data_IF_842430082362
#
_entry.id   IF_842430082362
#
_cell.length_a   1.000
_cell.length_b   1.000
_cell.length_c   1.000
_cell.angle_alpha   90.00
_cell.angle_beta   90.00
_cell.angle_gamma   90.00
#
_symmetry.space_group_name_H-M   'P 1'
#
loop_
_entity.id
_entity.type
_entity.pdbx_description
1 polymer ?
#
# COMPACT_ATOMS: atom_id res chain seq x y z
N UNK A 1 -5.96 -28.31 21.61
CA UNK A 1 -5.90 -27.82 20.73
C UNK A 1 -7.00 -28.20 19.35
N UNK A 2 -7.33 -26.90 19.03
CA UNK A 2 -8.11 -27.24 17.77
C UNK A 2 -7.24 -27.28 16.58
N UNK A 3 -7.31 -28.07 15.45
CA UNK A 3 -7.01 -28.25 14.07
C UNK A 3 -8.03 -26.84 13.29
N UNK A 4 -7.43 -26.72 12.41
CA UNK A 4 -8.49 -25.41 11.14
C UNK A 4 -9.40 -26.31 10.50
N UNK A 5 -9.84 -26.88 10.91
CA UNK A 5 -11.18 -27.58 10.19
C UNK A 5 -12.00 -26.72 9.56
N UNK A 6 -12.00 -26.23 8.62
CA UNK A 6 -13.81 -25.43 8.25
C UNK A 6 -14.37 -24.55 8.94
N UNK A 7 -13.83 -23.25 8.33
CA UNK A 7 -14.37 -22.30 8.90
C UNK A 7 -14.73 -21.87 7.23
N UNK A 8 -15.54 -21.80 6.24
CA UNK A 8 -16.64 -20.65 5.96
C UNK A 8 -17.67 -20.00 6.91
N UNK A 9 -17.41 -19.21 7.01
CA UNK A 9 -18.24 -18.30 8.03
C UNK A 9 -18.00 -16.38 8.26
N UNK A 10 -17.99 -15.96 7.69
CA UNK A 10 -18.01 -14.01 7.47
C UNK A 10 -18.11 -14.09 9.55
N UNK A 11 -16.90 -13.06 9.72
CA UNK A 11 -16.46 -12.57 10.82
C UNK A 11 -16.07 -11.50 10.50
N UNK A 12 -17.06 -10.67 10.24
CA UNK A 12 -16.76 -8.90 10.22
C UNK A 12 -16.25 -8.45 11.37
N UNK A 13 -15.32 -7.64 11.48
CA UNK A 13 -14.91 -6.46 12.85
C UNK A 13 -15.14 -7.08 14.34
N UNK A 14 -14.09 -7.83 14.83
CA UNK A 14 -14.22 -7.32 16.39
C UNK A 14 -12.91 -7.53 17.24
N UNK A 15 -11.97 -6.31 17.10
CA UNK A 15 -10.85 -6.54 17.70
C UNK A 15 -11.31 -6.19 19.28
N UNK A 16 -11.71 -7.33 19.65
CA UNK A 16 -11.95 -7.71 21.46
C UNK A 16 -11.00 -7.98 22.09
N UNK A 17 -9.59 -7.06 22.92
CA UNK A 17 -8.65 -7.58 23.35
C UNK A 17 -9.81 -7.95 24.77
N UNK A 18 -9.50 -8.98 24.98
CA UNK A 18 -9.33 -10.07 25.91
C UNK A 18 -8.21 -11.10 26.50
N UNK A 19 -7.40 -10.40 27.45
CA UNK A 19 -6.26 -10.66 28.16
C UNK A 19 -7.27 -11.85 28.84
N UNK A 20 -7.47 -13.27 29.26
CA UNK A 20 -8.09 -13.61 30.24
C UNK A 20 -6.80 -15.28 30.27
N UNK A 21 -5.93 -15.09 31.55
CA UNK A 21 -4.84 -16.09 31.87
C UNK A 21 -6.13 -17.30 32.50
N UNK A 22 -5.65 -18.43 31.67
CA UNK A 22 -6.41 -19.55 32.68
C UNK A 22 -4.96 -20.27 32.22
N UNK A 23 -4.30 -20.38 33.51
CA UNK A 23 -3.44 -21.73 34.12
C UNK A 23 -4.23 -23.14 34.17
N UNK A 24 -2.86 -24.11 33.72
CA UNK A 24 -3.89 -25.40 34.25
C UNK A 24 -3.50 -26.64 32.90
N UNK A 25 -2.35 -27.44 32.30
CA UNK A 25 -2.37 -28.28 32.91
C UNK A 25 -1.42 -29.01 31.59
N UNK A 26 -0.24 -29.60 32.74
CA UNK A 26 0.82 -30.41 32.28
C UNK A 26 0.75 -32.01 31.52
N UNK A 27 0.42 -32.37 30.40
CA UNK A 27 0.78 -33.19 29.57
C UNK A 27 1.51 -33.33 28.79
N UNK A 28 2.45 -34.17 29.06
CA UNK A 28 3.68 -34.70 27.54
C UNK A 28 3.01 -35.62 26.51
N UNK A 29 2.49 -34.90 25.86
CA UNK A 29 2.21 -35.37 24.74
C UNK A 29 3.02 -35.24 23.67
N UNK A 30 3.69 -36.72 23.53
CA UNK A 30 4.79 -37.01 22.13
C UNK A 30 4.28 -36.42 20.86
N UNK A 31 4.31 -35.28 20.15
CA UNK A 31 4.20 -34.69 19.13
C UNK A 31 4.97 -33.01 18.51
N UNK A 32 6.30 -33.92 18.32
CA UNK A 32 7.26 -32.83 18.74
C UNK A 32 8.24 -32.55 17.47
N UNK A 33 6.89 -32.94 15.80
CA UNK A 33 7.36 -32.50 14.70
C UNK A 33 6.50 -31.58 13.97
N UNK A 34 5.88 -30.79 14.12
CA UNK A 34 5.26 -29.60 13.67
C UNK A 34 5.20 -28.17 14.05
N UNK A 35 6.76 -27.81 13.53
CA UNK A 35 7.47 -26.47 13.48
C UNK A 35 6.56 -26.00 12.48
N UNK A 36 5.34 -24.56 12.95
CA UNK A 36 4.99 -23.40 11.87
C UNK A 36 6.01 -22.70 12.11
N UNK A 37 6.92 -22.09 10.57
CA UNK A 37 7.53 -21.27 10.22
C UNK A 37 6.93 -20.02 9.85
N UNK A 38 6.37 -18.90 10.87
CA UNK A 38 5.43 -17.81 10.24
C UNK A 38 6.27 -17.01 9.70
N UNK A 39 7.53 -16.56 9.34
CA UNK A 39 8.47 -15.72 8.80
C UNK A 39 8.38 -16.42 6.96
N UNK A 40 8.84 -17.73 7.18
CA UNK A 40 8.54 -18.32 5.54
C UNK A 40 7.02 -18.34 5.32
N UNK A 41 6.08 -18.28 5.84
CA UNK A 41 4.47 -18.54 5.48
C UNK A 41 4.61 -16.78 5.16
N UNK A 42 4.74 -15.82 6.09
CA UNK A 42 5.00 -14.12 5.41
C UNK A 42 5.42 -14.15 4.42
N UNK A 43 6.53 -14.80 4.01
CA UNK A 43 7.45 -14.20 2.71
C UNK A 43 6.73 -14.70 1.50
N UNK A 44 6.45 -16.23 1.47
CA UNK A 44 5.72 -16.76 0.50
C UNK A 44 4.51 -16.20 0.14
N UNK A 45 3.62 -15.47 1.19
CA UNK A 45 2.31 -15.18 0.98
C UNK A 45 2.44 -13.73 0.23
N UNK A 46 3.53 -12.64 0.56
CA UNK A 46 3.88 -11.46 0.03
C UNK A 46 4.50 -11.60 -0.96
N UNK A 47 5.29 -12.45 -1.04
CA UNK A 47 5.62 -12.93 -2.77
C UNK A 47 4.35 -13.15 -3.22
N UNK A 48 3.40 -13.91 -3.69
CA UNK A 48 2.56 -14.09 -4.33
C UNK A 48 1.95 -12.74 -4.33
N UNK A 49 1.17 -12.19 -3.38
CA UNK A 49 -0.18 -11.66 -3.42
C UNK A 49 0.61 -9.92 -3.26
N UNK A 50 2.02 -9.40 -3.57
CA UNK A 50 2.64 -7.88 -3.14
C UNK A 50 2.23 -7.88 -2.04
N UNK A 51 3.26 -6.45 -1.48
CA UNK A 51 3.53 -5.70 -0.28
C UNK A 51 2.17 -5.58 0.92
N UNK A 52 1.09 -5.46 0.29
CA UNK A 52 -0.36 -5.38 1.21
C UNK A 52 -0.82 -6.50 0.87
N UNK A 53 -0.19 -7.46 0.47
CA UNK A 53 -1.55 -8.96 0.44
C UNK A 53 -2.54 -8.79 -0.38
N UNK A 54 -3.43 -9.22 0.08
CA UNK A 54 -5.07 -9.41 -0.27
C UNK A 54 -6.19 -9.36 0.72
N UNK A 55 -7.57 -9.67 -0.05
CA UNK A 55 -8.68 -9.60 1.06
C UNK A 55 -8.61 -10.97 2.51
N UNK A 56 -9.18 -10.55 3.05
CA UNK A 56 -9.10 -11.98 4.51
C UNK A 56 -9.52 -13.42 3.47
N UNK A 57 -10.52 -13.22 2.75
CA UNK A 57 -10.88 -14.57 2.43
C UNK A 57 -10.15 -15.11 1.67
N UNK A 58 -9.33 -14.60 0.72
CA UNK A 58 -8.42 -14.96 0.04
C UNK A 58 -7.30 -15.27 0.48
N UNK A 59 -7.03 -14.52 1.79
CA UNK A 59 -5.45 -14.98 2.65
C UNK A 59 -6.05 -16.17 3.68
N UNK A 60 -7.35 -16.08 3.92
CA UNK A 60 -7.67 -17.70 4.79
C UNK A 60 -7.52 -18.90 3.55
N UNK A 61 -7.74 -18.83 2.26
CA UNK A 61 -7.90 -19.79 1.42
C UNK A 61 -6.73 -20.09 1.08
N UNK A 62 -5.85 -19.24 1.06
CA UNK A 62 -4.71 -19.36 0.57
C UNK A 62 -3.32 -20.40 1.80
N UNK A 63 -3.70 -19.87 3.35
CA UNK A 63 -3.07 -20.09 4.43
C UNK A 63 -3.54 -21.67 4.98
N UNK A 64 -4.83 -21.84 4.49
CA UNK A 64 -5.63 -22.83 4.37
C UNK A 64 -5.00 -24.23 3.81
N UNK A 65 -4.72 -23.69 2.36
CA UNK A 65 -4.29 -24.30 1.21
C UNK A 65 -3.07 -25.26 1.34
N UNK A 66 -2.22 -24.37 2.31
CA UNK A 66 -0.30 -24.41 1.91
C UNK A 66 -0.13 -24.77 3.41
N UNK A 67 -0.78 -24.51 4.48
CA UNK A 67 -0.37 -25.50 5.89
C UNK A 67 -1.77 -25.65 6.68
N UNK A 68 -2.04 -27.09 5.71
CA UNK A 68 -3.51 -27.90 6.01
C UNK A 68 -3.32 -28.62 7.74
N UNK A 69 -2.44 -28.58 7.95
CA UNK A 69 -1.98 -29.19 9.41
C UNK A 69 -2.10 -27.71 10.77
N UNK A 70 -2.05 -26.54 9.99
CA UNK A 70 -1.13 -25.47 11.02
C UNK A 70 -2.61 -25.40 12.23
N UNK A 71 -2.54 -25.08 13.17
CA UNK A 71 -3.63 -24.97 14.62
C UNK A 71 -3.74 -23.25 14.31
N UNK A 72 -5.17 -22.89 15.16
CA UNK A 72 -5.67 -21.71 15.56
C UNK A 72 -4.32 -20.63 15.58
N UNK A 73 -3.28 -21.02 16.50
CA UNK A 73 -2.17 -20.39 16.85
C UNK A 73 -1.49 -20.22 15.96
N UNK A 74 -0.80 -20.50 15.16
CA UNK A 74 -0.41 -20.51 13.97
C UNK A 74 -1.07 -19.29 13.03
N UNK A 75 -2.13 -19.60 12.28
CA UNK A 75 -2.87 -19.12 11.85
C UNK A 75 -3.51 -17.85 12.38
N UNK A 76 -3.29 -17.20 14.01
CA UNK A 76 -3.39 -15.74 14.26
C UNK A 76 -2.06 -14.75 14.36
N UNK A 77 -0.86 -15.91 14.75
CA UNK A 77 0.82 -15.55 14.34
C UNK A 77 0.93 -14.66 12.70
N UNK A 78 0.17 -15.89 11.86
CA UNK A 78 0.39 -15.66 10.83
C UNK A 78 0.00 -13.82 10.26
N UNK A 79 -1.82 -13.55 10.40
CA UNK A 79 -2.28 -13.32 9.85
C UNK A 79 -1.68 -11.65 11.31
N UNK A 80 -1.22 -11.48 12.40
CA UNK A 80 -0.44 -10.57 13.14
C UNK A 80 0.33 -10.17 12.17
N UNK A 81 1.18 -11.04 11.68
CA UNK A 81 2.23 -10.92 10.76
C UNK A 81 1.74 -9.63 9.28
N UNK A 82 1.03 -10.32 8.98
CA UNK A 82 0.36 -9.38 7.77
C UNK A 82 -0.12 -8.61 7.49
N UNK A 83 -0.60 -7.95 9.28
CA UNK A 83 -0.96 -6.46 9.82
C UNK A 83 0.31 -5.81 9.97
N UNK A 84 1.01 -6.10 10.51
CA UNK A 84 2.32 -5.41 11.04
C UNK A 84 3.17 -5.26 9.82
N UNK A 85 3.49 -6.16 8.89
CA UNK A 85 3.72 -5.76 7.52
C UNK A 85 2.83 -4.62 6.58
N UNK A 86 2.00 -5.07 6.74
CA UNK A 86 0.85 -3.96 5.79
C UNK A 86 1.07 -2.62 6.14
N UNK A 87 0.74 -2.70 7.84
CA UNK A 87 1.59 -1.08 8.61
C UNK A 87 2.67 -0.91 8.06
N UNK A 88 3.89 -1.52 8.09
CA UNK A 88 5.17 -1.17 7.72
C UNK A 88 5.14 -0.89 6.29
N UNK A 89 4.65 -1.36 5.52
CA UNK A 89 4.32 -0.55 3.91
C UNK A 89 3.55 0.56 3.77
N UNK A 90 2.96 0.82 4.83
CA UNK A 90 2.04 1.90 4.82
C UNK A 90 3.21 3.20 5.00
N UNK A 91 3.33 2.73 6.06
CA UNK A 91 4.41 4.21 6.44
C UNK A 91 5.72 4.11 5.79
N UNK A 92 6.19 3.27 4.74
CA UNK A 92 7.56 3.16 4.00
C UNK A 92 6.63 4.08 2.51
N UNK A 93 5.53 3.75 2.32
CA UNK A 93 5.01 5.00 1.21
C UNK A 93 4.53 6.09 1.47
N UNK A 94 3.84 6.42 2.62
CA UNK A 94 3.81 7.28 3.49
C UNK A 94 5.08 8.26 3.84
N UNK A 95 6.01 7.97 3.63
CA UNK A 95 7.70 8.17 3.95
C UNK A 95 7.86 8.81 2.57
N UNK A 96 7.83 7.80 1.42
CA UNK A 96 8.51 8.45 -0.02
C UNK A 96 7.69 9.84 -0.55
N UNK A 97 6.07 9.94 -0.32
CA UNK A 97 5.34 10.92 -0.76
C UNK A 97 5.51 12.34 0.23
N UNK A 98 5.92 11.86 1.21
CA UNK A 98 6.11 13.40 2.15
C UNK A 98 7.30 14.36 2.60
N UNK A 99 8.27 13.33 1.28
CA UNK A 99 9.97 13.85 1.46
C UNK A 99 10.24 14.87 0.56
N UNK A 100 9.39 15.29 -0.30
CA UNK A 100 8.91 16.68 -0.60
C UNK A 100 7.91 16.41 -1.79
N UNK A 101 7.79 17.64 -2.37
CA UNK A 101 6.64 18.21 -3.66
C UNK A 101 7.31 17.17 -4.51
N UNK A 102 5.85 16.52 -5.64
CA UNK A 102 5.75 15.90 -6.16
C UNK A 102 5.30 16.78 -7.56
N UNK A 103 5.70 16.74 -8.52
CA UNK A 103 5.31 17.82 -9.42
C UNK A 103 5.57 17.47 -10.73
N UNK A 104 4.26 17.89 -11.96
CA UNK A 104 4.83 16.93 -13.37
C UNK A 104 3.57 17.41 -14.25
N UNK A 105 3.43 17.21 -15.49
CA UNK A 105 1.80 16.48 -15.99
C UNK A 105 1.07 16.03 -15.85
N UNK A 106 -0.08 16.23 -15.62
CA UNK A 106 -1.51 15.84 -16.00
C UNK A 106 -2.23 16.08 -16.46
N UNK A 107 -3.05 15.10 -16.55
CA UNK A 107 -4.18 14.94 -17.77
C UNK A 107 -5.45 14.72 -17.12
N UNK A 108 -6.47 15.54 -17.32
CA UNK A 108 -7.64 14.98 -16.46
C UNK A 108 -9.01 14.79 -17.16
N UNK A 109 -9.82 13.76 -17.04
CA UNK A 109 -10.98 13.60 -18.22
C UNK A 109 -11.69 13.52 -16.72
N UNK A 110 -13.43 14.16 -17.45
CA UNK A 110 -14.24 13.57 -16.76
C UNK A 110 -15.21 13.85 -17.50
N UNK A 111 -16.38 13.23 -17.45
CA UNK A 111 -17.69 13.25 -17.93
C UNK A 111 -18.67 13.74 -17.45
N UNK A 112 -19.23 14.79 -17.69
CA UNK A 112 -20.42 15.65 -17.59
C UNK A 112 -21.57 15.33 -17.19
N UNK A 113 -22.87 15.02 -16.45
CA UNK A 113 -24.08 14.40 -16.47
C UNK A 113 -24.52 14.54 -17.54
N UNK A 114 -24.76 13.32 -18.26
CA UNK A 114 -26.05 13.40 -19.46
C UNK A 114 -24.69 13.39 -20.93
N UNK A 115 -23.50 13.72 -20.83
CA UNK A 115 -22.38 13.22 -21.76
C UNK A 115 -21.90 11.99 -21.62
N UNK A 116 -21.75 11.61 -22.82
CA UNK A 116 -21.57 10.11 -22.98
C UNK A 116 -20.06 10.27 -23.45
N UNK A 117 -19.22 11.23 -23.94
CA UNK A 117 -17.76 11.66 -24.04
C UNK A 117 -17.27 12.04 -22.87
N UNK A 118 -15.77 11.40 -22.78
CA UNK A 118 -15.35 12.61 -21.87
C UNK A 118 -14.66 13.88 -22.43
N UNK A 119 -14.61 14.63 -21.80
CA UNK A 119 -13.92 16.06 -21.35
C UNK A 119 -12.41 15.99 -21.27
N UNK A 120 -11.65 16.82 -21.62
CA UNK A 120 -10.28 16.69 -21.08
C UNK A 120 -9.46 17.64 -21.43
N UNK A 121 -9.10 17.84 -20.24
CA UNK A 121 -7.51 19.31 -19.85
C UNK A 121 -6.12 18.85 -20.14
N UNK A 122 -5.51 19.73 -19.37
CA UNK A 122 -3.98 19.01 -19.26
C UNK A 122 -3.80 20.35 -18.63
N UNK A 123 -2.84 20.38 -17.10
CA UNK A 123 -2.35 21.19 -16.68
C UNK A 123 -0.86 20.81 -16.41
N UNK A 124 -0.05 21.78 -15.23
CA UNK A 124 1.19 20.96 -14.35
C UNK A 124 0.52 20.79 -13.21
N UNK A 125 0.95 19.85 -12.56
CA UNK A 125 0.26 20.16 -11.13
C UNK A 125 1.46 19.87 -10.18
N UNK A 126 0.97 20.26 -8.75
CA UNK A 126 2.45 19.91 -7.78
C UNK A 126 1.37 19.74 -6.93
N UNK A 127 2.31 18.39 -6.23
CA UNK A 127 1.34 17.79 -5.07
C UNK A 127 2.56 17.41 -3.83
N UNK A 128 1.99 18.17 -2.47
CA UNK A 128 2.90 18.51 -1.25
C UNK A 128 1.73 17.75 -0.33
N UNK A 129 2.36 16.59 0.42
CA UNK A 129 1.81 15.27 1.17
C UNK A 129 2.70 16.21 2.87
N UNK A 130 2.00 16.34 3.75
CA UNK A 130 2.43 16.43 5.28
C UNK A 130 2.03 15.20 5.79
N UNK A 131 2.60 14.97 7.06
CA UNK A 131 2.09 13.90 8.15
C UNK A 131 1.62 14.42 9.37
N UNK A 132 0.25 13.80 9.01
CA UNK A 132 -0.52 14.24 10.78
C UNK A 132 0.57 14.32 12.21
N UNK A 133 1.10 13.04 11.95
CA UNK A 133 2.25 12.89 12.82
C UNK A 133 3.36 11.92 12.35
N UNK A 134 4.43 11.78 13.59
CA UNK A 134 5.61 10.62 12.97
C UNK A 134 5.13 9.56 12.55
N UNK A 135 5.61 8.76 11.80
CA UNK A 135 4.78 7.03 11.65
C UNK A 135 3.36 7.27 11.14
N UNK A 136 2.80 8.17 10.77
CA UNK A 136 1.30 7.66 10.04
C UNK A 136 1.53 7.54 8.87
N UNK A 137 0.37 7.30 8.00
CA UNK A 137 0.02 6.47 6.87
C UNK A 137 -0.99 7.39 6.33
N UNK A 138 -0.88 8.90 7.11
CA UNK A 138 -2.34 9.74 6.50
C UNK A 138 -1.61 10.88 7.10
N UNK A 139 -2.38 12.12 6.55
CA UNK A 139 -2.13 13.56 6.76
C UNK A 139 -2.74 14.28 5.47
N UNK A 140 -1.73 15.65 5.65
CA UNK A 140 -3.00 16.86 5.09
C UNK A 140 -2.30 16.89 4.11
N UNK A 141 -2.59 17.48 3.25
CA UNK A 141 -1.54 18.10 1.41
C UNK A 141 -2.03 19.08 1.06
N UNK A 142 -1.45 19.75 -0.12
CA UNK A 142 -1.80 21.00 -0.92
C UNK A 142 -1.50 20.27 -3.00
N UNK A 143 -2.72 20.63 -3.27
CA UNK A 143 -2.19 21.02 -4.45
C UNK A 143 -2.52 22.17 -5.10
N UNK A 144 -1.60 22.17 -6.24
CA UNK A 144 -1.44 23.38 -6.84
C UNK A 144 -1.20 23.01 -8.55
N UNK A 145 -2.29 23.36 -9.27
CA UNK A 145 -2.56 22.91 -10.56
C UNK A 145 -2.55 24.51 -11.59
N UNK A 146 -1.20 24.72 -12.16
CA UNK A 146 -1.03 25.79 -13.59
C UNK A 146 -1.06 25.26 -14.95
N UNK A 147 -0.90 26.53 -15.81
CA UNK A 147 -0.89 26.20 -17.15
C UNK A 147 -1.45 25.19 -18.07
N UNK A 148 -3.09 25.57 -17.44
CA UNK A 148 -3.78 24.72 -17.86
C UNK A 148 -4.55 24.89 -19.49
N UNK A 149 -4.55 23.68 -20.37
CA UNK A 149 -4.61 23.74 -21.33
C UNK A 149 -5.76 24.41 -22.19
N UNK A 150 -6.94 24.56 -21.56
CA UNK A 150 -8.57 24.62 -21.77
C UNK A 150 -8.43 26.55 -21.57
N UNK A 151 -7.38 27.26 -20.73
CA UNK A 151 -7.64 28.09 -19.99
C UNK A 151 -7.89 29.02 -19.02
N UNK A 152 -7.92 27.68 -18.43
CA UNK A 152 -8.23 27.99 -16.97
C UNK A 152 -7.78 28.66 -15.91
N UNK A 153 -7.89 29.43 -15.11
CA UNK A 153 -7.02 30.13 -14.35
C UNK A 153 -6.54 28.70 -12.93
N UNK A 154 -4.99 29.10 -12.68
CA UNK A 154 -4.36 28.29 -11.61
C UNK A 154 -5.47 28.23 -10.40
N UNK A 155 -5.30 26.86 -9.76
CA UNK A 155 -5.72 26.35 -8.69
C UNK A 155 -5.11 25.99 -7.76
N UNK A 156 -5.39 26.21 -6.01
CA UNK A 156 -4.70 25.70 -5.22
C UNK A 156 -5.70 25.07 -4.55
N UNK A 157 -5.91 23.57 -3.75
CA UNK A 157 -6.71 22.75 -3.27
C UNK A 157 -5.90 22.22 -2.24
N UNK A 158 -6.62 22.48 -0.84
CA UNK A 158 -6.11 21.70 0.36
C UNK A 158 -6.95 20.46 0.64
N UNK A 159 -5.92 19.02 0.92
CA UNK A 159 -6.63 17.55 0.92
C UNK A 159 -6.28 16.85 1.76
N UNK A 160 -7.16 15.73 2.28
CA UNK A 160 -7.08 14.88 3.08
C UNK A 160 -6.02 13.88 2.63
N UNK A 161 -5.28 12.84 2.68
CA UNK A 161 -4.90 11.95 2.42
C UNK A 161 -4.65 10.72 3.49
N UNK A 162 -4.83 9.40 3.20
CA UNK A 162 -4.28 8.14 3.73
C UNK A 162 -3.86 7.17 2.62
N UNK A 163 -3.00 6.16 3.12
CA UNK A 163 -2.65 4.96 2.79
C UNK A 163 -4.17 4.19 3.27
N UNK A 164 -4.75 3.11 2.79
CA UNK A 164 -5.20 2.19 2.94
C UNK A 164 -5.16 0.41 3.05
N UNK A 165 -5.40 -0.30 3.39
CA UNK A 165 -4.95 -1.56 3.68
C UNK A 165 -4.16 -2.83 2.74
N UNK A 166 -4.55 -1.81 0.82
CA UNK A 166 -4.39 -1.98 0.04
C UNK A 166 -2.80 -1.59 -0.18
N UNK A 167 -2.89 -0.81 -0.06
CA UNK A 167 -1.66 0.61 -0.29
C UNK A 167 -2.05 1.31 -1.41
N UNK A 168 -3.68 1.79 -1.79
CA UNK A 168 -4.30 2.72 -2.28
C UNK A 168 -3.71 3.93 -1.78
N UNK A 169 -4.10 5.27 -2.29
CA UNK A 169 -3.66 6.27 -2.20
C UNK A 169 -5.19 6.98 -1.96
N UNK A 170 -5.73 7.80 -0.87
CA UNK A 170 -7.04 7.92 -1.02
C UNK A 170 -7.12 9.41 -0.84
N UNK A 171 -7.28 10.85 -1.71
CA UNK A 171 -6.81 12.08 -1.41
C UNK A 171 -8.38 12.63 -0.94
N UNK A 172 -8.90 13.06 -0.28
CA UNK A 172 -10.19 13.77 0.05
C UNK A 172 -9.51 15.34 0.02
N UNK A 173 -10.39 16.01 -1.38
CA UNK A 173 -10.10 17.17 -1.46
C UNK A 173 -11.10 18.12 -0.58
N UNK A 174 -10.64 19.24 -0.27
CA UNK A 174 -11.56 20.44 0.57
C UNK A 174 -12.77 20.89 -0.37
N UNK A 175 -13.43 21.76 -0.08
CA UNK A 175 -14.36 21.87 -0.76
C UNK A 175 -14.87 23.23 -0.18
N UNK A 176 -15.87 24.34 -0.62
CA UNK A 176 -16.43 24.68 0.37
C UNK A 176 -17.71 24.68 1.27
N UNK A 177 -17.71 23.39 1.44
CA UNK A 177 -19.12 22.69 2.22
C UNK A 177 -17.54 22.14 3.65
N UNK A 178 -16.34 22.37 3.49
CA UNK A 178 -15.98 22.11 4.93
C UNK A 178 -14.41 21.22 4.17
N UNK A 179 -13.69 20.59 5.22
CA UNK A 179 -12.09 20.21 4.68
C UNK A 179 -13.23 18.62 3.99
N UNK A 180 -12.48 18.12 3.23
CA UNK A 180 -12.49 16.37 2.85
C UNK A 180 -13.81 16.60 2.37
N UNK A 181 -14.67 17.25 2.25
CA UNK A 181 -16.06 17.13 1.63
C UNK A 181 -16.24 17.62 0.17
N UNK A 182 -14.92 18.02 -0.42
CA UNK A 182 -14.53 17.95 -2.20
C UNK A 182 -14.99 16.23 -2.71
N UNK A 183 -13.79 16.32 -3.92
CA UNK A 183 -13.85 14.77 -4.55
C UNK A 183 -13.25 13.73 -3.87
N UNK A 184 -13.16 12.83 -3.33
CA UNK A 184 -12.63 12.04 -3.30
C UNK A 184 -11.78 11.15 -4.22
N UNK A 185 -10.35 11.07 -4.72
CA UNK A 185 -9.79 10.27 -5.56
C UNK A 185 -9.16 9.04 -4.72
N UNK A 186 -8.45 8.28 -5.49
CA UNK A 186 -8.00 6.78 -5.42
C UNK A 186 -6.75 6.76 -6.25
N UNK A 187 -6.02 6.83 -5.96
CA UNK A 187 -4.66 6.22 -6.60
C UNK A 187 -4.90 4.61 -6.26
N UNK A 188 -4.99 3.60 -7.43
CA UNK A 188 -5.04 1.78 -6.99
C UNK A 188 -3.24 1.61 -6.56
N UNK A 189 -3.21 0.86 -5.69
CA UNK A 189 -1.85 0.62 -5.64
C UNK A 189 -1.26 -0.52 -7.21
N UNK A 190 -2.27 -1.35 -7.89
CA UNK A 190 -1.78 -1.82 -9.03
C UNK A 190 -1.34 -0.81 -10.08
N UNK A 191 -2.24 0.71 -9.83
CA UNK A 191 -2.03 1.28 -11.63
C UNK A 191 -1.00 2.98 -10.87
N UNK A 192 -0.55 2.08 -9.85
CA UNK A 192 0.92 3.31 -9.11
C UNK A 192 2.52 2.76 -9.67
N UNK A 193 2.89 3.55 -10.27
CA UNK A 193 4.59 3.24 -10.12
C UNK A 193 5.00 4.09 -9.31
N UNK A 194 5.98 3.63 -8.33
CA UNK A 194 6.09 4.64 -7.45
C UNK A 194 7.77 3.99 -7.37
N UNK A 195 8.92 4.93 -8.00
CA UNK A 195 10.26 4.58 -7.66
C UNK A 195 10.91 5.75 -6.99
N UNK A 196 11.50 5.76 -5.64
CA UNK A 196 12.02 6.65 -5.15
C UNK A 196 13.32 6.96 -5.41
N UNK A 197 14.42 6.24 -5.84
CA UNK A 197 15.22 5.82 -6.71
C UNK A 197 15.48 6.95 -7.69
N UNK A 198 14.59 6.75 -8.76
CA UNK A 198 13.74 7.33 -10.00
C UNK A 198 13.52 9.02 -9.81
N UNK A 199 12.89 9.15 -8.62
CA UNK A 199 11.59 10.16 -8.24
C UNK A 199 11.12 10.19 -9.15
N UNK A 200 10.23 8.92 -8.99
CA UNK A 200 9.04 8.43 -10.10
C UNK A 200 7.55 8.61 -9.11
N UNK A 201 6.72 8.82 -9.24
CA UNK A 201 5.31 8.84 -9.04
C UNK A 201 4.53 9.06 -9.85
N UNK A 202 3.81 8.44 -10.92
CA UNK A 202 3.06 8.15 -11.44
C UNK A 202 1.80 7.09 -11.76
N UNK A 203 0.63 7.43 -12.36
CA UNK A 203 -0.65 6.33 -12.56
C UNK A 203 -1.80 7.22 -12.86
N UNK A 204 -2.77 6.55 -12.64
CA UNK A 204 -4.23 7.64 -12.71
C UNK A 204 -4.89 7.17 -11.30
N UNK A 205 -5.29 8.25 -11.05
CA UNK A 205 -6.06 8.76 -9.78
C UNK A 205 -7.94 8.71 -10.42
N UNK A 206 -8.75 7.83 -9.92
CA UNK A 206 -9.94 7.64 -10.27
C UNK A 206 -11.24 8.43 -8.93
N UNK A 207 -12.18 9.17 -9.65
CA UNK A 207 -12.87 9.73 -8.78
C UNK A 207 -13.52 8.34 -7.80
N UNK A 208 -13.64 8.26 -6.92
CA UNK A 208 -14.64 7.55 -5.75
C UNK A 208 -15.99 8.10 -5.32
N UNK A 209 -15.98 9.70 -5.57
CA UNK A 209 -17.36 10.44 -5.18
C UNK A 209 -18.33 10.00 -5.91
N UNK A 210 -19.84 9.73 -5.35
CA UNK A 210 -21.17 9.15 -6.13
C UNK A 210 -21.48 10.32 -7.28
N UNK A 211 -21.53 9.54 -8.77
CA UNK A 211 -22.01 10.84 -9.18
C UNK A 211 -20.97 11.44 -10.11
N UNK A 212 -19.80 11.05 -9.70
CA UNK A 212 -18.63 11.86 -10.55
C UNK A 212 -18.01 10.74 -11.17
N UNK A 213 -18.01 11.00 -12.68
CA UNK A 213 -17.01 10.01 -13.78
C UNK A 213 -15.98 11.03 -14.07
N UNK A 214 -14.33 10.63 -13.06
CA UNK A 214 -13.30 11.57 -13.32
C UNK A 214 -11.99 10.96 -12.95
N UNK A 215 -11.00 10.98 -13.68
CA UNK A 215 -9.86 10.37 -13.34
C UNK A 215 -8.93 11.27 -14.11
N UNK A 216 -7.66 11.58 -13.31
CA UNK A 216 -6.77 12.24 -14.00
C UNK A 216 -5.18 11.21 -14.11
N UNK A 217 -4.87 11.71 -14.84
CA UNK A 217 -3.51 10.77 -15.40
C UNK A 217 -2.57 11.61 -14.78
N UNK A 218 -1.47 11.11 -14.59
CA UNK A 218 -0.01 11.62 -13.99
C UNK A 218 1.24 11.28 -13.97
N UNK A 219 1.91 12.01 -14.41
CA UNK A 219 3.31 11.45 -13.92
C UNK A 219 4.28 12.32 -13.08
N UNK A 220 4.61 12.64 -11.90
CA UNK A 220 5.08 13.34 -11.25
C UNK A 220 6.47 12.92 -11.32
N UNK A 221 7.56 13.88 -11.11
CA UNK A 221 9.02 13.84 -10.21
C UNK A 221 8.65 14.53 -8.84
N UNK A 222 9.70 13.78 -7.82
CA UNK A 222 9.92 14.98 -6.70
C UNK A 222 11.17 16.17 -7.64
N UNK A 223 10.43 16.84 -6.42
CA UNK A 223 10.93 18.73 -6.58
C UNK A 223 11.66 18.30 -5.27
N UNK A 224 12.95 18.55 -5.62
CA UNK A 224 14.16 18.75 -4.23
C UNK A 224 13.85 20.35 -3.72
N UNK A 225 13.01 20.80 -3.47
CA UNK A 225 13.22 22.07 -2.54
C UNK A 225 13.36 21.38 -1.09
N UNK A 226 14.39 21.61 -0.28
CA UNK A 226 15.15 20.86 0.66
C UNK A 226 13.93 21.62 1.76
N UNK A 227 13.39 20.81 2.41
CA UNK A 227 12.32 20.81 3.39
C UNK A 227 12.91 20.76 4.90
N UNK A 228 13.75 21.75 5.17
CA UNK A 228 14.16 21.48 6.70
C UNK A 228 13.04 21.07 7.88
N UNK A 229 13.42 19.88 8.55
CA UNK A 229 12.77 18.95 9.40
C UNK A 229 12.38 19.58 10.83
N UNK A 230 11.44 19.19 11.63
CA UNK A 230 11.84 18.69 13.26
C UNK A 230 12.18 16.75 13.24
N UNK A 231 13.13 17.07 13.33
CA UNK A 231 13.83 15.71 13.78
C UNK A 231 14.25 14.69 12.85
N UNK A 232 14.57 14.68 12.13
CA UNK A 232 15.48 14.06 11.09
C UNK A 232 16.83 12.43 11.82
N UNK A 233 15.88 11.50 10.63
CA UNK A 233 17.34 10.82 10.57
C UNK A 233 16.53 10.19 8.92
N UNK A 234 17.28 9.74 8.06
CA UNK A 234 17.26 8.98 7.05
C UNK A 234 17.52 7.69 7.10
N UNK A 235 17.04 6.35 7.07
CA UNK A 235 17.32 5.29 6.83
C UNK A 235 16.38 4.81 5.71
N UNK A 236 17.14 4.76 3.98
CA UNK A 236 15.95 4.13 3.27
C UNK A 236 16.76 2.76 3.28
N UNK A 237 15.95 1.87 3.60
CA UNK A 237 15.73 0.27 3.59
C UNK A 237 15.22 -0.21 2.23
N UNK A 238 15.89 0.02 1.50
CA UNK A 238 15.62 -1.07 0.49
C UNK A 238 14.37 -1.87 0.03
N UNK A 239 12.96 -1.29 -0.12
CA UNK A 239 11.58 -1.47 -0.53
C UNK A 239 11.40 -0.74 -1.98
N UNK A 240 11.98 -1.10 -2.92
CA UNK A 240 11.35 -0.38 -4.21
C UNK A 240 9.64 -1.00 -4.55
N UNK A 241 8.82 -0.20 -4.21
CA UNK A 241 7.85 -0.37 -4.92
C UNK A 241 7.42 -0.42 -6.20
N UNK A 242 7.01 -0.85 -6.70
CA UNK A 242 6.57 -1.07 -8.29
C UNK A 242 5.36 -1.53 -8.58
N UNK A 243 4.22 -1.28 -8.91
CA UNK A 243 3.04 -1.23 -9.52
C UNK A 243 3.23 -2.60 -10.03
N UNK A 244 2.63 -3.65 -9.67
CA UNK A 244 2.99 -5.04 -10.66
C UNK A 244 3.06 -4.83 -12.40
N UNK A 245 3.95 -4.76 -13.21
CA UNK A 245 4.22 -4.93 -14.25
C UNK A 245 4.86 -6.25 -14.24
N UNK A 246 3.68 -7.31 -14.87
CA UNK A 246 4.31 -8.31 -15.18
C UNK A 246 5.29 -9.57 -14.62
N UNK A 247 5.17 -10.51 -14.11
CA UNK A 247 6.16 -11.61 -13.89
C UNK A 247 7.15 -11.54 -15.46
N UNK A 248 8.58 -11.27 -15.37
CA UNK A 248 9.40 -11.38 -16.63
C UNK A 248 9.90 -12.55 -16.16
N UNK A 249 9.46 -14.35 -16.38
CA UNK A 249 10.50 -15.43 -16.89
C UNK A 249 10.81 -15.63 -15.69
N UNK A 250 10.13 -17.05 -14.85
CA UNK A 250 10.64 -18.02 -14.90
C UNK A 250 12.16 -18.65 -15.97
N UNK A 251 12.59 -18.77 -15.36
CA UNK A 251 13.74 -20.00 -15.61
C UNK A 251 15.46 -19.43 -15.43
N UNK A 252 15.71 -20.24 -14.63
CA UNK A 252 17.04 -20.99 -13.92
C UNK A 252 18.09 -19.93 -13.99
N UNK A 253 19.38 -19.57 -13.58
CA UNK A 253 20.38 -20.66 -13.12
C UNK A 253 20.88 -20.50 -11.90
N UNK A 254 20.70 -21.80 -11.13
CA UNK A 254 21.54 -22.75 -10.25
C UNK A 254 23.05 -22.46 -10.96
N UNK A 255 23.94 -21.69 -10.06
CA UNK A 255 25.17 -21.80 -10.18
C UNK A 255 25.63 -21.86 -8.32
N UNK A 256 25.74 -22.86 -8.20
CA UNK A 256 26.85 -23.45 -6.89
C UNK A 256 28.26 -22.83 -7.40
N UNK A 257 28.84 -22.35 -6.63
CA UNK A 257 30.33 -22.10 -6.47
C UNK A 257 30.60 -23.59 -5.42
N UNK A 258 31.15 -24.00 -6.45
CA UNK A 258 32.69 -25.24 -5.64
C UNK A 258 33.57 -24.49 -5.56
N UNK A 259 34.57 -24.58 -4.75
CA UNK A 259 36.18 -23.71 -3.86
C UNK A 259 36.49 -24.96 -4.65
N UNK A 260 37.73 -24.28 -5.72
CA UNK A 260 38.78 -25.03 -6.19
C UNK A 260 39.63 -24.66 -4.95
N UNK A 261 40.35 -26.05 -4.29
CA UNK A 261 41.24 -25.87 -3.12
C UNK A 261 42.81 -25.87 -4.32
N UNK A 262 43.57 -24.91 -3.43
CA UNK A 262 44.84 -24.96 -3.94
C UNK A 262 45.51 -26.36 -3.83
N UNK A 263 46.61 -26.36 -4.80
CA UNK A 263 47.93 -27.29 -4.33
C UNK A 263 48.56 -27.70 -5.79
N UNK A 264 50.22 -26.86 -6.05
CA UNK A 264 50.77 -27.33 -6.33
C UNK A 264 51.17 -27.11 -8.36
#
# INVERSE_FOLDING_TARGET
>A
MKKVYQFMLVAAAAMFIFASCSDDDYYWDDRDDYYFDVEQALDDYFYKYGAFGTDDQTTANWFSSNYPDAYQSDWNDFVNGIAQERDANKRAMARILTTGAWNGPMKMNWRDQGNSQYQQASCTAEYDFDLAKSNAAYGRGKETRTDYSDGSADTQTAFNWEIDDYGNIILDFDSDEGQGKGVEMVVYYADLNLDDDQNLFAGTMTSNTEGLDEYDDFEFHRASYAKAAPGAQKQSSGLSFSGKGTPKNALTAVKRSVKTNSHR
#
